data_IF_395746240996
#
_entry.id   IF_395746240996
#
_cell.length_a   1.000
_cell.length_b   1.000
_cell.length_c   1.000
_cell.angle_alpha   90.00
_cell.angle_beta   90.00
_cell.angle_gamma   90.00
#
_symmetry.space_group_name_H-M   'P 1'
#
loop_
_entity.id
_entity.type
_entity.pdbx_description
1 polymer ?
#
# COMPACT_ATOMS: atom_id res chain seq x y z
N UNK A 1 -13.91 -17.85 -0.26
CA UNK A 1 -13.99 -17.77 0.55
C UNK A 1 -12.72 -16.87 1.35
N UNK A 2 -11.92 -17.37 2.06
CA UNK A 2 -11.21 -17.05 2.94
C UNK A 2 -10.26 -16.35 2.42
N UNK A 3 -9.92 -17.23 1.28
CA UNK A 3 -8.76 -16.69 0.47
C UNK A 3 -8.73 -15.80 0.48
N UNK A 4 -9.52 -15.28 0.31
CA UNK A 4 -9.69 -14.00 -1.05
C UNK A 4 -9.16 -12.69 0.07
N UNK A 5 -9.14 -12.91 1.27
CA UNK A 5 -8.92 -12.18 2.39
C UNK A 5 -7.44 -12.09 2.45
N UNK A 6 -7.33 -13.61 2.41
CA UNK A 6 -5.67 -13.43 2.76
C UNK A 6 -4.72 -13.15 1.27
N UNK A 7 -5.25 -12.84 0.09
CA UNK A 7 -4.46 -12.21 -0.98
C UNK A 7 -4.68 -10.81 -0.78
N UNK A 8 -5.13 -9.72 0.10
CA UNK A 8 -4.53 -8.63 -0.05
C UNK A 8 -3.56 -8.38 0.57
N UNK A 9 -2.47 -7.53 -0.92
CA UNK A 9 -1.03 -7.49 -0.31
C UNK A 9 -1.28 -6.20 -0.04
N UNK A 10 0.14 -5.61 -0.22
CA UNK A 10 0.33 -3.71 -0.48
C UNK A 10 -0.09 -3.84 -1.81
N UNK A 11 0.61 -4.46 -3.03
CA UNK A 11 0.25 -4.01 -3.99
C UNK A 11 -1.35 -3.83 -4.54
N UNK A 12 -1.97 -4.66 -3.73
CA UNK A 12 -3.55 -4.38 -4.41
C UNK A 12 -4.34 -3.26 -3.80
N UNK A 13 -4.01 -3.34 -2.25
CA UNK A 13 -4.09 -1.68 -1.48
C UNK A 13 -3.72 -0.77 -1.96
N UNK A 14 -2.62 -0.96 -2.71
CA UNK A 14 -2.03 0.63 -3.41
C UNK A 14 -3.20 0.88 -5.07
N UNK A 15 -3.19 -0.42 -5.12
CA UNK A 15 -4.65 -0.17 -6.24
C UNK A 15 -5.26 0.28 -6.11
N UNK A 16 -5.87 -0.21 -5.41
CA UNK A 16 -7.48 0.31 -4.62
C UNK A 16 -7.49 1.28 -4.13
N UNK A 17 -6.66 1.98 -3.57
CA UNK A 17 -6.46 3.38 -3.20
C UNK A 17 -6.43 4.13 -4.80
N UNK A 18 -5.68 3.71 -5.23
CA UNK A 18 -5.34 4.28 -6.51
C UNK A 18 -6.89 4.31 -7.52
N UNK A 19 -7.39 3.04 -7.73
CA UNK A 19 -8.56 3.26 -8.44
C UNK A 19 -10.04 4.02 -7.71
N UNK A 20 -9.96 3.65 -6.21
CA UNK A 20 -10.93 4.60 -5.82
C UNK A 20 -10.58 6.11 -5.81
N UNK A 21 -9.77 6.38 -6.01
CA UNK A 21 -9.35 8.11 -6.27
C UNK A 21 -9.23 8.32 -7.65
N UNK A 22 -9.99 7.62 -8.46
CA UNK A 22 -9.95 7.19 -10.11
C UNK A 22 -8.87 7.97 -10.90
N UNK A 23 -7.17 7.59 -10.10
CA UNK A 23 -6.47 7.89 -10.75
C UNK A 23 -5.73 6.88 -11.62
N UNK A 24 -4.92 7.15 -12.96
CA UNK A 24 -4.43 6.41 -13.48
C UNK A 24 -3.15 6.16 -12.96
N UNK A 25 -2.38 5.25 -13.40
CA UNK A 25 -1.44 4.61 -12.94
C UNK A 25 0.05 5.71 -13.11
N UNK A 26 -0.54 6.31 -14.63
CA UNK A 26 0.84 7.65 -15.08
C UNK A 26 0.29 8.45 -13.72
N UNK A 27 -0.92 8.73 -13.28
CA UNK A 27 -0.93 10.42 -12.72
C UNK A 27 -0.40 9.93 -10.85
N UNK A 28 -0.41 8.47 -10.44
CA UNK A 28 -0.19 8.45 -9.48
C UNK A 28 1.76 8.04 -9.22
N UNK A 29 1.86 7.51 -10.39
CA UNK A 29 3.29 7.49 -10.77
C UNK A 29 3.77 8.83 -10.51
N UNK A 30 3.07 10.22 -11.15
CA UNK A 30 3.33 11.41 -11.24
C UNK A 30 3.85 11.82 -9.55
N UNK A 31 2.49 11.72 -9.17
CA UNK A 31 2.65 11.91 -7.38
C UNK A 31 3.89 11.42 -6.44
N UNK A 32 3.88 10.24 -6.94
CA UNK A 32 4.67 9.85 -6.17
C UNK A 32 6.27 9.94 -6.79
N UNK A 33 6.62 10.63 -7.71
CA UNK A 33 7.72 10.72 -8.66
C UNK A 33 8.16 9.79 -8.56
N UNK A 34 7.50 8.15 -9.50
CA UNK A 34 8.54 6.85 -9.78
C UNK A 34 7.78 7.19 -11.22
N UNK A 35 8.07 6.05 -11.60
CA UNK A 35 8.17 5.39 -12.89
C UNK A 35 6.97 5.09 -12.88
N UNK A 36 6.01 4.86 -14.25
CA UNK A 36 4.62 4.05 -14.68
C UNK A 36 5.24 2.77 -14.09
N UNK A 37 6.14 2.19 -14.93
CA UNK A 37 6.50 0.51 -14.81
C UNK A 37 6.67 0.00 -13.25
N UNK A 38 7.17 0.80 -12.15
CA UNK A 38 7.77 0.60 -11.36
C UNK A 38 6.38 0.76 -10.23
N UNK A 39 5.49 1.46 -10.29
CA UNK A 39 4.27 1.48 -9.96
C UNK A 39 3.31 0.24 -10.21
N UNK A 40 3.28 -0.20 -11.77
CA UNK A 40 2.49 -1.10 -12.15
C UNK A 40 3.62 -2.52 -11.80
N UNK A 41 4.63 -2.42 -11.47
CA UNK A 41 4.84 -3.60 -10.54
C UNK A 41 4.31 -3.85 -9.18
N UNK A 42 4.73 -2.59 -8.57
CA UNK A 42 4.05 -2.78 -6.89
C UNK A 42 2.44 -3.29 -7.14
N UNK A 43 2.13 -2.95 -7.92
CA UNK A 43 0.38 -2.91 -7.61
C UNK A 43 -0.35 -4.66 -8.54
N UNK A 44 1.00 -4.86 -9.09
CA UNK A 44 0.96 -6.84 -9.40
C UNK A 44 2.17 -7.66 -8.71
N UNK A 45 2.27 -6.82 -7.47
CA UNK A 45 3.10 -7.57 -6.60
C UNK A 45 4.47 -8.59 -6.94
N UNK A 46 5.01 -7.97 -8.09
CA UNK A 46 6.47 -8.07 -8.83
C UNK A 46 7.61 -7.84 -7.76
N UNK A 47 7.44 -6.77 -7.48
CA UNK A 47 8.16 -6.28 -5.96
C UNK A 47 7.57 -5.15 -5.06
N UNK A 48 7.89 -4.45 -4.10
CA UNK A 48 7.49 -3.46 -3.29
C UNK A 48 7.97 -2.47 -3.25
N UNK A 49 7.21 -1.13 -3.04
CA UNK A 49 7.91 0.03 -2.78
C UNK A 49 8.83 0.16 -1.72
N UNK A 50 9.70 1.08 -1.35
CA UNK A 50 10.74 1.13 -0.34
C UNK A 50 9.70 1.77 0.81
N UNK A 51 10.15 1.73 2.45
CA UNK A 51 9.28 2.19 2.69
C UNK A 51 9.08 4.07 3.32
N UNK A 52 9.72 4.65 2.56
CA UNK A 52 9.49 6.16 2.54
C UNK A 52 8.88 6.10 1.18
N UNK A 53 8.58 5.21 -0.18
CA UNK A 53 7.48 5.62 -1.28
C UNK A 53 6.25 5.40 -0.33
N UNK A 54 6.22 4.23 0.72
CA UNK A 54 5.23 3.72 1.35
C UNK A 54 4.35 5.04 1.80
N UNK A 55 5.74 5.66 2.65
CA UNK A 55 5.04 6.85 3.43
C UNK A 55 4.18 7.93 2.30
N UNK A 56 4.85 7.98 1.02
CA UNK A 56 4.23 9.21 0.39
C UNK A 56 2.68 8.43 0.30
N UNK A 57 2.61 7.04 0.04
CA UNK A 57 1.28 7.26 -0.61
C UNK A 57 0.58 6.98 0.83
N UNK A 58 0.65 6.97 1.75
CA UNK A 58 -0.26 6.97 2.95
C UNK A 58 -0.44 8.52 3.00
N UNK A 59 0.55 9.41 3.05
CA UNK A 59 0.30 10.48 2.65
C UNK A 59 -0.49 11.18 1.81
N UNK A 60 -0.34 10.65 0.33
CA UNK A 60 -1.22 11.03 -0.18
C UNK A 60 -2.72 10.65 -0.46
N UNK A 61 -2.96 9.81 0.07
CA UNK A 61 -4.66 9.06 0.18
C UNK A 61 -4.72 9.36 1.71
N UNK A 62 -4.52 10.06 2.02
CA UNK A 62 -4.67 9.59 3.67
C UNK A 62 -5.16 8.56 4.98
N UNK A 63 -3.96 7.76 4.38
CA UNK A 63 -4.29 6.25 5.44
C UNK A 63 -3.18 6.25 6.39
N UNK A 64 -3.13 5.28 6.72
CA UNK A 64 -2.17 4.82 8.21
C UNK A 64 -1.14 3.51 7.56
N UNK A 65 0.06 4.06 7.68
CA UNK A 65 0.77 2.50 7.08
C UNK A 65 -0.20 1.32 7.49
N UNK A 66 -0.11 1.36 8.89
CA UNK A 66 -0.87 0.03 9.37
C UNK A 66 -2.03 -0.44 8.40
N UNK A 67 -2.91 0.13 7.49
CA UNK A 67 -3.98 0.15 6.97
C UNK A 67 -3.17 -0.86 5.47
N UNK A 68 -1.42 -0.39 5.29
CA UNK A 68 -1.42 -0.39 4.10
C UNK A 68 -1.04 -1.44 4.11
N UNK A 69 -0.02 -1.96 5.26
CA UNK A 69 0.76 -3.22 5.28
C UNK A 69 0.46 -3.94 6.79
N UNK A 70 -0.88 -4.03 6.46
CA UNK A 70 -1.25 -4.86 7.56
C UNK A 70 -0.99 -5.62 7.91
N UNK A 71 -0.52 -6.74 6.90
CA UNK A 71 0.41 -8.42 7.81
C UNK A 71 1.31 -8.00 8.60
N UNK A 72 2.02 -7.16 7.91
CA UNK A 72 3.57 -7.20 9.46
C UNK A 72 2.94 -5.84 10.29
N UNK A 73 2.23 -4.98 10.32
CA UNK A 73 1.89 -4.28 10.96
C UNK A 73 0.90 -5.47 12.19
N UNK A 74 -0.13 -5.84 12.48
CA UNK A 74 -0.53 -6.41 12.90
C UNK A 74 0.41 -7.41 14.15
N UNK A 75 1.94 -7.54 13.62
CA UNK A 75 2.54 -8.07 14.72
C UNK A 75 2.71 -6.92 15.91
N UNK A 76 3.16 -5.62 15.06
CA UNK A 76 4.00 -5.02 16.01
C UNK A 76 2.68 -4.65 16.80
N UNK A 77 1.46 -4.76 16.24
CA UNK A 77 0.39 -3.81 17.09
C UNK A 77 0.41 -4.47 18.15
N UNK A 78 0.34 -5.94 18.28
CA UNK A 78 -0.30 -6.84 19.15
C UNK A 78 1.14 -5.99 20.71
N UNK A 79 2.41 -5.90 19.93
CA UNK A 79 2.85 -5.33 20.87
C UNK A 79 2.47 -3.82 21.79
N UNK A 80 2.46 -3.12 20.57
CA UNK A 80 2.33 -2.25 21.39
C UNK A 80 0.76 -2.03 22.22
N UNK A 81 0.17 -3.19 21.58
CA UNK A 81 -1.46 -2.58 22.63
C UNK A 81 -0.83 -3.47 24.13
N UNK A 82 0.34 -3.79 24.36
CA UNK A 82 0.32 -4.61 25.73
C UNK A 82 1.14 -3.67 26.11
N UNK A 83 1.61 -2.10 25.61
CA UNK A 83 2.26 -1.70 26.28
C UNK A 83 1.62 -0.67 27.12
N UNK A 84 0.26 -0.46 26.00
CA UNK A 84 -0.82 0.67 26.76
C UNK A 84 -1.62 -0.50 27.83
#
# INVERSE_FOLDING_TARGET
>A
MNKEQTDITTGKQIRHLRTQSGMTQEELAGELNVTRQALSNWERDVNEPDINTLKKICFLFGVHMDDLAKEVITKMETCEKKEK
#
